data_IF_356121002151
#
_entry.id   IF_356121002151
#
_cell.length_a   1.000
_cell.length_b   1.000
_cell.length_c   1.000
_cell.angle_alpha   90.00
_cell.angle_beta   90.00
_cell.angle_gamma   90.00
#
_symmetry.space_group_name_H-M   'P 1'
#
loop_
_entity.id
_entity.type
_entity.pdbx_description
1 polymer ?
#
# COMPACT_ATOMS: atom_id res chain seq x y z
N UNK A 1 -35.66 -22.15 3.10
CA UNK A 1 -34.66 -22.42 2.27
C UNK A 1 -33.26 -21.42 2.71
N UNK A 2 -32.06 -22.20 2.60
CA UNK A 2 -30.79 -21.28 2.97
C UNK A 2 -30.80 -20.63 1.45
N UNK A 3 -30.53 -18.87 1.26
CA UNK A 3 -30.30 -18.47 0.53
C UNK A 3 -28.78 -18.17 -0.11
N UNK A 4 -28.55 -18.91 -1.77
CA UNK A 4 -27.44 -19.21 -2.12
C UNK A 4 -26.41 -17.37 -1.96
N UNK A 5 -25.27 -17.79 -1.29
CA UNK A 5 -24.15 -17.02 -1.66
C UNK A 5 -23.43 -16.78 -2.62
N UNK A 6 -23.42 -15.64 -2.93
CA UNK A 6 -22.31 -15.04 -4.39
C UNK A 6 -21.58 -13.87 -3.75
N UNK A 7 -20.15 -14.14 -3.20
CA UNK A 7 -19.60 -12.98 -3.04
C UNK A 7 -18.23 -12.78 -3.71
N UNK A 8 -17.68 -11.70 -3.87
CA UNK A 8 -16.49 -11.48 -4.97
C UNK A 8 -15.06 -10.56 -4.26
N UNK A 9 -14.05 -10.98 -4.38
CA UNK A 9 -12.81 -10.39 -4.02
C UNK A 9 -12.25 -9.69 -5.09
N UNK A 10 -11.72 -8.58 -4.61
CA UNK A 10 -11.02 -8.23 -5.83
C UNK A 10 -9.53 -8.11 -5.44
N UNK A 11 -8.42 -8.23 -6.09
CA UNK A 11 -6.88 -8.18 -5.72
C UNK A 11 -5.94 -8.00 -6.63
N UNK A 12 -5.05 -7.67 -6.21
CA UNK A 12 -3.56 -7.32 -7.75
C UNK A 12 -2.35 -7.71 -7.82
N UNK A 13 -1.73 -8.21 -6.51
CA UNK A 13 -0.45 -9.07 -6.66
C UNK A 13 -0.92 -10.62 -6.11
N UNK A 14 0.26 -11.33 -6.41
CA UNK A 14 0.57 -12.19 -6.13
C UNK A 14 0.32 -12.89 -4.53
N UNK A 15 1.00 -11.71 -3.86
CA UNK A 15 0.76 -12.35 -1.86
C UNK A 15 -0.33 -11.84 -1.72
N UNK A 16 -1.43 -10.98 -1.91
CA UNK A 16 -2.91 -10.47 -1.53
C UNK A 16 -3.56 -11.35 -2.14
N UNK A 17 -3.00 -12.17 -3.49
CA UNK A 17 -4.38 -13.30 -4.39
C UNK A 17 -4.34 -14.45 -3.84
N UNK A 18 -3.06 -14.83 -2.85
CA UNK A 18 -2.90 -15.90 -1.93
C UNK A 18 -3.92 -15.75 -0.95
N UNK A 19 -3.50 -14.41 -0.11
CA UNK A 19 -4.38 -14.15 0.68
C UNK A 19 -5.87 -14.21 0.78
N UNK A 20 -6.09 -13.82 -0.78
CA UNK A 20 -8.08 -13.69 -1.19
C UNK A 20 -8.39 -15.53 -0.82
N UNK A 21 -7.42 -16.61 -1.73
CA UNK A 21 -7.41 -17.76 -1.79
C UNK A 21 -7.75 -18.24 -0.42
N UNK A 22 -7.05 -18.23 0.45
CA UNK A 22 -6.91 -18.85 1.97
C UNK A 22 -8.14 -18.54 2.53
N UNK A 23 -8.67 -16.85 2.51
CA UNK A 23 -10.02 -16.69 3.22
C UNK A 23 -10.70 -17.28 2.56
N UNK A 24 -11.32 -17.52 0.97
CA UNK A 24 -12.34 -17.63 0.24
C UNK A 24 -12.58 -19.50 0.71
N UNK A 25 -11.13 -20.17 1.06
CA UNK A 25 -11.53 -21.59 1.18
C UNK A 25 -11.80 -21.59 2.58
N UNK A 26 -11.74 -21.20 3.85
CA UNK A 26 -12.12 -20.81 5.12
C UNK A 26 -13.23 -20.78 5.04
N UNK A 27 -13.56 -19.45 3.97
CA UNK A 27 -14.72 -18.90 4.55
C UNK A 27 -16.51 -20.03 3.85
N UNK A 28 -15.60 -20.93 3.04
CA UNK A 28 -16.39 -21.91 2.13
C UNK A 28 -16.70 -23.29 3.61
N UNK A 29 -15.54 -23.47 3.87
CA UNK A 29 -15.20 -24.82 4.74
C UNK A 29 -16.18 -24.58 6.37
N UNK A 30 -15.67 -23.38 6.65
CA UNK A 30 -16.27 -22.96 8.03
C UNK A 30 -17.87 -22.46 8.08
N UNK A 31 -18.62 -22.03 6.80
CA UNK A 31 -19.77 -21.65 6.92
C UNK A 31 -20.30 -22.80 5.92
N UNK A 32 -20.05 -23.96 5.43
CA UNK A 32 -20.88 -24.75 4.73
C UNK A 32 -22.01 -24.30 4.08
N UNK A 33 -21.36 -23.56 2.97
CA UNK A 33 -22.40 -22.86 1.87
C UNK A 33 -23.46 -23.45 1.09
N UNK A 34 -24.71 -23.10 0.99
CA UNK A 34 -25.63 -23.44 0.52
C UNK A 34 -24.80 -23.71 -1.19
N UNK A 35 -25.97 -24.69 -2.11
CA UNK A 35 -25.46 -25.05 -3.32
C UNK A 35 -26.66 -24.20 -4.25
N UNK A 36 -26.36 -23.50 -5.46
CA UNK A 36 -24.97 -23.12 -6.11
C UNK A 36 -24.44 -22.06 -5.31
N UNK A 37 -23.54 -21.74 -4.32
CA UNK A 37 -22.81 -20.56 -3.42
C UNK A 37 -21.54 -20.59 -4.36
N UNK A 38 -21.48 -19.17 -4.55
CA UNK A 38 -20.01 -18.82 -5.07
C UNK A 38 -19.10 -18.10 -4.22
N UNK A 39 -17.74 -18.38 -4.48
CA UNK A 39 -16.86 -16.99 -4.15
C UNK A 39 -15.84 -16.91 -5.36
N UNK A 40 -15.83 -15.62 -5.59
CA UNK A 40 -15.50 -15.38 -6.93
C UNK A 40 -13.63 -14.27 -6.59
N UNK A 41 -12.72 -14.96 -7.24
CA UNK A 41 -11.37 -13.66 -7.06
C UNK A 41 -11.31 -12.94 -8.55
N UNK A 42 -11.51 -11.93 -8.52
CA UNK A 42 -11.02 -11.18 -9.23
C UNK A 42 -9.20 -10.29 -9.10
N UNK A 43 -8.75 -10.97 -10.36
CA UNK A 43 -7.56 -10.69 -9.74
C UNK A 43 -6.67 -9.69 -11.39
N UNK A 44 -6.01 -8.60 -10.85
CA UNK A 44 -5.73 -7.90 -12.29
C UNK A 44 -4.97 -6.52 -11.70
N UNK A 45 -3.56 -6.38 -12.07
CA UNK A 45 -3.07 -4.78 -11.78
C UNK A 45 -3.92 -3.52 -12.64
N UNK A 46 -3.54 -2.38 -12.00
CA UNK A 46 -4.52 -1.31 -12.67
C UNK A 46 -5.82 -1.15 -12.44
N UNK A 47 -6.80 -2.18 -12.41
CA UNK A 47 -8.28 -1.81 -12.22
C UNK A 47 -8.97 -2.32 -10.95
N UNK A 48 -8.39 -3.49 -10.24
CA UNK A 48 -8.26 -4.04 -9.11
C UNK A 48 -7.53 -3.28 -8.14
N UNK A 49 -6.66 -2.81 -8.03
CA UNK A 49 -5.91 -2.34 -6.85
C UNK A 49 -5.51 -0.99 -7.13
N UNK A 50 -4.54 -0.15 -6.16
CA UNK A 50 -4.51 1.48 -6.63
C UNK A 50 -5.63 1.87 -6.16
N UNK A 51 -5.67 3.25 -6.75
CA UNK A 51 -6.27 4.26 -6.64
C UNK A 51 -8.42 3.64 -7.41
N UNK A 52 -8.27 2.66 -7.86
CA UNK A 52 -9.33 2.23 -8.38
C UNK A 52 -10.36 1.26 -7.12
N UNK A 53 -9.05 0.93 -6.56
CA UNK A 53 -9.58 -0.11 -5.84
C UNK A 53 -10.92 0.23 -4.41
N UNK A 54 -10.69 1.12 -4.30
CA UNK A 54 -12.21 1.70 -3.55
C UNK A 54 -12.97 1.80 -4.52
N UNK A 55 -12.85 2.91 -5.38
CA UNK A 55 -14.26 2.81 -6.23
C UNK A 55 -15.09 1.71 -6.66
N UNK A 56 -14.48 0.55 -7.20
CA UNK A 56 -14.87 -0.96 -7.25
C UNK A 56 -15.70 -0.70 -6.06
N UNK A 57 -15.55 -1.24 -5.00
CA UNK A 57 -15.59 -1.75 -4.27
C UNK A 57 -17.07 -0.82 -3.48
N UNK A 58 -17.22 0.64 -3.65
CA UNK A 58 -18.04 1.88 -3.19
C UNK A 58 -19.15 1.41 -4.09
N UNK A 59 -18.73 1.16 -5.53
CA UNK A 59 -19.95 1.24 -6.81
C UNK A 59 -20.59 -0.55 -6.89
N UNK A 60 -20.22 -1.27 -5.68
CA UNK A 60 -20.63 -2.55 -5.59
C UNK A 60 -20.08 -3.80 -6.81
N UNK A 61 -19.16 -3.09 -7.24
CA UNK A 61 -18.77 -4.16 -8.42
C UNK A 61 -18.05 -5.47 -7.46
N UNK A 62 -17.36 -5.38 -5.92
CA UNK A 62 -16.71 -6.47 -5.81
C UNK A 62 -17.33 -6.13 -4.20
N UNK A 63 -17.87 -7.33 -3.86
CA UNK A 63 -18.06 -7.28 -2.19
C UNK A 63 -16.92 -6.67 -1.27
N UNK A 64 -15.64 -7.06 -1.83
CA UNK A 64 -14.36 -7.03 -0.81
C UNK A 64 -13.62 -6.60 -2.07
N UNK A 65 -12.44 -5.75 -1.44
CA UNK A 65 -11.37 -5.20 -2.04
C UNK A 65 -10.10 -4.90 -1.10
N UNK A 66 -8.78 -5.16 -1.89
CA UNK A 66 -7.47 -4.87 -0.92
C UNK A 66 -7.20 -3.55 -1.68
N UNK A 67 -6.40 -2.73 -0.79
CA UNK A 67 -5.84 -1.62 -1.15
C UNK A 67 -4.38 -1.20 -0.74
N UNK A 68 -3.93 -0.34 -1.26
CA UNK A 68 -2.59 -0.30 -1.01
C UNK A 68 -1.89 0.91 -1.35
N UNK A 69 -1.25 1.65 -0.38
CA UNK A 69 -1.36 1.73 0.95
C UNK A 69 -2.40 2.29 1.47
N UNK A 70 -2.87 1.73 2.73
CA UNK A 70 -3.44 2.63 4.02
C UNK A 70 -3.97 3.68 3.69
N UNK A 71 -3.29 4.53 3.55
CA UNK A 71 -3.43 6.05 3.10
C UNK A 71 -4.65 6.58 2.41
N UNK A 72 -4.53 5.34 1.12
CA UNK A 72 -5.63 5.28 -0.27
C UNK A 72 -6.75 5.10 0.13
N UNK A 73 -7.66 3.67 1.37
CA UNK A 73 -8.36 4.11 2.04
C UNK A 73 -9.35 5.50 2.82
N UNK A 74 -8.14 5.94 3.08
CA UNK A 74 -8.54 6.75 3.88
C UNK A 74 -8.92 7.97 2.93
N UNK A 75 -8.02 8.48 2.17
CA UNK A 75 -8.51 9.44 1.14
C UNK A 75 -9.35 8.93 0.40
N UNK A 76 -9.91 7.85 -0.28
CA UNK A 76 -11.30 7.48 -0.72
C UNK A 76 -12.78 7.78 0.43
N UNK A 77 -12.29 7.42 1.47
CA UNK A 77 -12.97 7.42 2.57
C UNK A 77 -13.64 8.99 3.10
N UNK A 78 -12.65 9.77 2.68
CA UNK A 78 -12.97 11.39 2.92
C UNK A 78 -12.95 11.98 1.56
N UNK A 79 -13.06 11.35 0.90
CA UNK A 79 -13.53 12.28 -1.04
C UNK A 79 -11.91 12.91 -1.14
N UNK A 80 -11.12 12.39 -0.85
CA UNK A 80 -9.70 13.43 -1.19
C UNK A 80 -8.80 13.34 -2.57
N UNK A 81 -8.46 13.94 -2.34
CA UNK A 81 -7.30 13.74 -4.05
C UNK A 81 -7.51 13.24 -5.37
N UNK A 82 -7.19 12.15 -5.69
CA UNK A 82 -7.97 11.88 -6.28
C UNK A 82 -9.90 11.22 -6.80
N UNK A 83 -10.47 11.39 -5.27
CA UNK A 83 -11.50 11.17 -5.10
C UNK A 83 -12.42 12.55 -5.28
N UNK A 84 -13.61 12.56 -5.75
CA UNK A 84 -14.52 14.17 -5.51
C UNK A 84 -15.39 13.60 -4.82
N UNK A 85 -15.72 12.44 -4.45
CA UNK A 85 -16.84 12.51 -3.24
C UNK A 85 -16.08 11.24 -2.24
N UNK A 86 -17.09 11.52 -0.57
CA UNK A 86 -17.11 10.55 0.07
C UNK A 86 -17.56 9.16 -0.27
N UNK A 87 -16.59 8.16 -0.04
CA UNK A 87 -16.92 6.69 -0.01
C UNK A 87 -17.90 6.58 1.00
N UNK A 88 -18.88 5.46 1.11
CA UNK A 88 -19.33 4.53 2.02
C UNK A 88 -18.31 3.42 2.53
N UNK A 89 -17.20 3.43 2.40
CA UNK A 89 -16.68 2.20 2.77
C UNK A 89 -16.36 1.86 4.37
N UNK A 90 -16.18 0.65 4.67
CA UNK A 90 -15.87 0.05 5.92
C UNK A 90 -14.10 -0.84 5.91
N UNK A 91 -13.45 -0.71 6.46
CA UNK A 91 -12.89 -2.09 6.49
C UNK A 91 -12.88 -3.38 7.20
N UNK A 92 -12.84 -4.81 6.84
CA UNK A 92 -13.21 -6.06 8.04
C UNK A 92 -12.00 -5.65 8.70
N UNK A 93 -10.53 -5.53 8.12
CA UNK A 93 -8.82 -5.43 8.64
C UNK A 93 -7.94 -4.90 8.00
N UNK A 94 -7.08 -4.83 8.16
CA UNK A 94 -5.88 -4.57 7.78
C UNK A 94 -4.53 -5.82 7.73
N UNK A 95 -4.61 -5.90 7.04
CA UNK A 95 -3.30 -7.39 6.56
C UNK A 95 -1.83 -6.22 6.75
N UNK A 96 -0.84 -6.57 7.80
CA UNK A 96 0.21 -6.26 7.94
C UNK A 96 0.94 -6.63 6.57
N UNK A 97 1.63 -5.26 5.83
CA UNK A 97 2.19 -4.97 5.08
C UNK A 97 3.39 -3.99 5.16
N UNK A 98 4.50 -3.91 5.86
CA UNK A 98 5.54 -2.87 6.17
C UNK A 98 5.76 -2.46 4.68
N UNK A 99 6.34 -0.84 4.83
CA UNK A 99 6.44 -0.65 3.68
C UNK A 99 6.61 0.93 3.74
N UNK A 100 7.67 1.75 2.80
CA UNK A 100 8.11 3.24 2.99
C UNK A 100 8.12 3.53 1.58
N UNK A 101 7.62 4.67 0.91
CA UNK A 101 7.80 5.26 -0.22
C UNK A 101 9.19 6.16 0.04
N UNK A 102 10.21 6.09 -0.07
CA UNK A 102 11.74 6.16 -0.43
C UNK A 102 12.39 7.34 -1.60
N UNK A 103 13.14 8.01 -1.53
CA UNK A 103 13.61 9.11 -2.36
C UNK A 103 14.96 8.81 -2.20
N UNK A 104 16.09 7.71 -3.03
CA UNK A 104 16.56 7.19 -2.80
C UNK A 104 17.86 8.34 -3.85
N UNK A 105 19.20 8.62 -3.39
CA UNK A 105 20.28 9.63 -4.56
C UNK A 105 21.30 8.85 -3.94
N UNK A 106 22.06 9.06 -5.15
CA UNK A 106 23.71 8.44 -5.32
C UNK A 106 24.72 9.36 -4.51
N UNK A 107 25.23 9.18 -3.73
CA UNK A 107 26.01 10.44 -3.24
C UNK A 107 27.29 10.81 -4.04
N UNK A 108 27.57 10.70 -5.14
CA UNK A 108 28.14 11.01 -6.25
C UNK A 108 27.84 12.24 -6.77
N UNK A 109 26.02 12.61 -6.64
CA UNK A 109 25.66 13.84 -6.87
C UNK A 109 25.42 15.16 -6.44
N UNK A 110 25.95 14.81 -5.37
CA UNK A 110 26.37 15.82 -4.28
C UNK A 110 25.06 16.71 -3.58
N UNK A 111 23.85 15.78 -3.91
CA UNK A 111 22.36 15.97 -3.64
C UNK A 111 22.21 15.71 -1.62
N UNK A 112 21.60 16.54 -1.17
CA UNK A 112 22.07 16.43 0.18
C UNK A 112 19.80 16.41 0.52
N UNK A 113 19.46 17.11 -0.31
CA UNK A 113 17.85 17.14 0.32
C UNK A 113 17.24 16.96 -1.02
N UNK A 114 15.89 16.78 -0.86
CA UNK A 114 14.97 16.72 -2.04
C UNK A 114 14.74 18.79 -3.09
N UNK A 115 14.71 19.61 -2.41
CA UNK A 115 14.72 20.86 -2.27
C UNK A 115 16.33 21.55 -3.23
N UNK A 116 17.35 20.87 -3.34
CA UNK A 116 18.48 20.73 -4.27
C UNK A 116 18.21 20.24 -5.22
N UNK A 117 17.00 19.89 -5.59
CA UNK A 117 16.93 18.37 -6.89
C UNK A 117 16.48 19.67 -7.60
N UNK A 118 15.45 20.55 -7.12
CA UNK A 118 14.67 21.77 -8.10
C UNK A 118 15.70 23.11 -7.88
N UNK A 119 16.21 23.52 -6.77
CA UNK A 119 16.90 24.59 -6.82
C UNK A 119 18.47 24.49 -7.67
N UNK A 120 19.07 23.37 -8.25
CA UNK A 120 20.07 23.35 -9.13
C UNK A 120 19.76 22.62 -10.18
N UNK A 121 18.29 22.40 -10.59
CA UNK A 121 17.87 21.81 -11.61
C UNK A 121 18.23 20.59 -12.16
N UNK A 122 19.14 19.70 -10.98
CA UNK A 122 19.77 18.59 -11.29
C UNK A 122 19.14 17.46 -12.41
N UNK A 123 19.81 16.81 -12.93
CA UNK A 123 19.35 16.24 -14.33
C UNK A 123 19.54 14.88 -13.62
N UNK A 124 18.41 14.31 -12.69
CA UNK A 124 18.50 12.81 -12.31
C UNK A 124 18.38 11.83 -13.24
N UNK A 125 18.96 10.65 -13.47
CA UNK A 125 18.34 9.36 -14.09
C UNK A 125 17.76 8.64 -12.77
N UNK A 126 16.32 8.86 -12.87
CA UNK A 126 15.52 8.58 -11.81
C UNK A 126 14.77 7.09 -12.03
N UNK A 127 15.24 6.00 -11.34
CA UNK A 127 14.37 4.52 -11.47
C UNK A 127 13.18 4.62 -10.25
N UNK A 128 11.93 4.40 -11.18
CA UNK A 128 11.15 4.34 -10.99
C UNK A 128 9.31 3.25 -11.38
N UNK A 129 8.53 3.55 -11.06
CA UNK A 129 7.03 2.89 -11.38
C UNK A 129 6.91 3.07 -12.87
N UNK A 130 6.59 2.12 -13.73
CA UNK A 130 6.07 2.51 -15.13
C UNK A 130 4.84 3.51 -14.71
N UNK A 131 4.35 4.18 -15.93
CA UNK A 131 3.31 4.80 -15.83
C UNK A 131 2.09 4.31 -16.02
N UNK A 132 1.16 4.24 -15.48
CA UNK A 132 -0.33 3.60 -15.28
C UNK A 132 -1.03 4.57 -14.34
N UNK A 133 -2.01 4.47 -15.13
CA UNK A 133 -3.30 5.79 -14.56
C UNK A 133 -3.97 5.50 -13.18
N UNK A 134 -4.00 3.91 -12.20
CA UNK A 134 -4.05 4.15 -11.18
C UNK A 134 -3.62 3.15 -10.21
N UNK A 135 -2.29 3.66 -10.42
CA UNK A 135 -1.43 3.10 -9.57
C UNK A 135 -0.86 4.00 -8.12
N UNK A 136 -0.80 3.78 -7.28
CA UNK A 136 -1.21 4.94 -5.69
C UNK A 136 0.34 5.49 -5.55
N UNK A 137 1.00 4.28 -5.93
CA UNK A 137 2.76 4.95 -6.34
C UNK A 137 2.81 6.40 -6.68
N UNK A 138 2.56 6.11 -8.06
CA UNK A 138 2.92 7.49 -8.59
C UNK A 138 1.59 8.41 -8.38
N UNK A 139 0.52 8.36 -8.41
CA UNK A 139 -0.09 9.59 -7.31
C UNK A 139 0.69 10.14 -6.21
N UNK A 140 0.83 9.10 -5.39
CA UNK A 140 1.96 9.79 -4.33
C UNK A 140 3.14 10.28 -4.51
N UNK A 141 3.70 9.93 -5.04
CA UNK A 141 5.19 10.57 -5.84
C UNK A 141 4.66 11.62 -6.22
N UNK A 142 3.99 12.45 -7.32
CA UNK A 142 3.73 13.38 -7.58
C UNK A 142 3.06 14.15 -6.95
N UNK A 143 1.83 13.97 -5.89
CA UNK A 143 1.80 14.66 -4.65
C UNK A 143 3.21 15.10 -3.76
N UNK A 144 4.00 14.18 -3.49
CA UNK A 144 5.10 14.44 -2.98
C UNK A 144 6.01 15.50 -3.54
N UNK A 145 6.57 15.74 -4.81
CA UNK A 145 7.01 16.59 -6.01
C UNK A 145 6.48 17.69 -5.73
N UNK A 146 5.36 17.54 -6.01
CA UNK A 146 4.42 19.11 -6.21
C UNK A 146 4.64 19.60 -4.73
N UNK A 147 5.19 19.04 -3.87
CA UNK A 147 5.01 19.41 -2.53
C UNK A 147 6.21 20.61 -2.49
N UNK A 148 7.32 20.02 -3.11
CA UNK A 148 8.61 20.57 -3.45
C UNK A 148 8.64 21.63 -4.50
N UNK A 149 7.53 22.11 -5.57
CA UNK A 149 6.92 22.48 -6.87
C UNK A 149 7.71 22.10 -7.99
N UNK A 150 8.16 20.57 -8.19
CA UNK A 150 8.44 20.33 -9.35
C UNK A 150 7.86 18.94 -9.57
N UNK A 151 8.14 18.47 -10.33
CA UNK A 151 7.56 16.85 -11.21
C UNK A 151 8.63 16.44 -11.93
N UNK A 152 8.36 15.31 -12.00
CA UNK A 152 9.56 14.29 -12.89
C UNK A 152 9.72 14.36 -14.16
N UNK A 153 8.67 15.26 -14.89
CA UNK A 153 8.97 16.13 -16.48
C UNK A 153 9.60 16.91 -16.50
N UNK A 154 9.63 17.81 -15.24
CA UNK A 154 10.80 18.80 -14.83
C UNK A 154 12.26 17.89 -15.12
N UNK A 155 12.19 17.19 -14.28
CA UNK A 155 13.86 16.52 -14.43
C UNK A 155 13.98 16.11 -15.66
N UNK A 156 13.19 15.86 -16.79
CA UNK A 156 13.55 15.36 -18.33
C UNK A 156 13.96 16.66 -18.53
N UNK A 157 12.85 17.68 -18.23
CA UNK A 157 13.25 18.86 -19.06
C UNK A 157 14.89 20.13 -18.90
N UNK A 158 15.26 19.28 -17.35
CA UNK A 158 16.78 19.70 -17.28
C UNK A 158 17.87 18.74 -17.91
N UNK A 159 17.04 17.96 -18.59
CA UNK A 159 18.50 17.19 -18.96
C UNK A 159 18.44 15.54 -18.28
N UNK A 160 17.77 15.28 -17.57
CA UNK A 160 17.27 13.90 -16.75
C UNK A 160 16.78 12.67 -17.22
N UNK A 161 16.75 11.52 -16.85
CA UNK A 161 15.87 10.65 -17.42
C UNK A 161 14.97 10.12 -16.60
N UNK A 162 14.21 9.38 -16.79
CA UNK A 162 13.01 8.72 -15.91
C UNK A 162 12.52 6.87 -16.71
N UNK A 163 13.49 6.21 -16.02
CA UNK A 163 13.79 4.93 -16.00
C UNK A 163 12.20 4.06 -15.49
N UNK A 164 11.62 3.64 -16.24
CA UNK A 164 10.60 2.76 -15.77
C UNK A 164 10.48 1.12 -15.57
N UNK A 165 10.26 1.02 -14.51
CA UNK A 165 10.53 -0.38 -13.81
C UNK A 165 8.67 -1.13 -13.40
N UNK A 166 8.58 -2.14 -13.92
CA UNK A 166 7.42 -2.80 -13.48
C UNK A 166 6.55 -3.20 -11.95
N UNK A 167 7.71 -2.83 -11.18
CA UNK A 167 7.71 -3.40 -9.71
C UNK A 167 8.91 -3.14 -9.32
N UNK A 168 8.71 -3.17 -7.90
CA UNK A 168 10.28 -2.58 -7.00
C UNK A 168 10.89 -3.41 -6.83
N UNK A 169 10.64 -4.96 -7.34
CA UNK A 169 11.49 -6.26 -7.21
C UNK A 169 12.12 -6.46 -8.49
N UNK A 170 11.95 -5.76 -9.55
CA UNK A 170 12.25 -6.40 -10.82
C UNK A 170 13.57 -6.72 -11.30
N UNK A 171 14.37 -7.46 -12.26
CA UNK A 171 15.68 -7.50 -12.41
C UNK A 171 15.91 -6.09 -12.45
N UNK A 172 15.44 -5.13 -13.88
CA UNK A 172 15.64 -3.79 -14.51
C UNK A 172 16.11 -3.26 -12.79
N UNK A 173 15.47 -2.58 -12.21
CA UNK A 173 15.68 -2.06 -10.97
C UNK A 173 17.03 -2.65 -10.40
N UNK A 174 17.16 -3.81 -9.69
CA UNK A 174 18.94 -3.99 -9.64
C UNK A 174 19.81 -3.76 -10.29
N UNK A 175 19.70 -3.94 -11.85
CA UNK A 175 20.11 -3.79 -12.76
C UNK A 175 20.88 -2.02 -12.56
N UNK A 176 19.76 -1.68 -12.69
CA UNK A 176 19.77 0.09 -12.90
C UNK A 176 20.77 0.71 -11.85
N UNK A 177 20.52 -0.29 -10.55
CA UNK A 177 21.36 0.35 -9.27
C UNK A 177 22.86 -0.36 -9.51
N UNK A 178 23.29 -1.60 -9.87
CA UNK A 178 24.23 -2.27 -10.22
C UNK A 178 25.38 -1.49 -10.86
N UNK A 179 24.68 -1.16 -12.38
CA UNK A 179 25.46 -0.26 -12.65
C UNK A 179 25.77 1.11 -13.20
N UNK A 180 24.96 2.01 -12.35
CA UNK A 180 25.10 3.04 -12.31
C UNK A 180 24.05 4.04 -12.85
N UNK A 181 23.39 2.81 -13.85
CA UNK A 181 22.94 3.43 -14.62
C UNK A 181 21.56 4.64 -14.10
N UNK A 182 20.91 4.31 -13.01
CA UNK A 182 20.57 5.21 -11.72
C UNK A 182 20.69 5.88 -10.86
N UNK A 183 21.03 7.42 -10.85
CA UNK A 183 20.95 8.24 -10.26
C UNK A 183 20.26 8.13 -8.40
N UNK A 184 19.18 7.89 -9.17
CA UNK A 184 18.55 7.59 -7.89
C UNK A 184 17.17 6.65 -8.08
N UNK A 185 16.58 6.28 -7.05
CA UNK A 185 15.13 6.05 -6.99
C UNK A 185 13.72 6.79 -6.36
N UNK A 186 13.41 6.84 -6.89
CA UNK A 186 11.83 7.05 -6.29
C UNK A 186 10.65 6.16 -6.53
N UNK A 187 10.55 5.09 -5.08
CA UNK A 187 9.69 4.15 -5.06
C UNK A 187 9.23 3.73 -3.71
N UNK A 188 7.52 2.75 -3.74
CA UNK A 188 7.49 2.17 -2.57
C UNK A 188 8.42 0.71 -2.93
N UNK A 189 8.00 -0.22 -1.95
CA UNK A 189 8.92 -1.56 -1.71
C UNK A 189 10.10 -1.95 -1.29
N UNK A 190 10.05 -0.65 -0.50
CA UNK A 190 11.69 -0.15 0.01
C UNK A 190 12.38 -2.00 0.35
N UNK A 191 11.67 -2.49 1.07
CA UNK A 191 12.33 -3.93 1.29
C UNK A 191 12.79 -4.79 -0.37
N UNK A 192 12.58 -4.46 -1.13
CA UNK A 192 12.69 -5.15 -2.23
C UNK A 192 14.31 -4.55 -2.93
N UNK A 193 14.48 -3.24 -2.65
CA UNK A 193 15.39 -2.38 -3.27
C UNK A 193 16.26 -1.67 -2.53
N UNK A 194 15.79 -1.48 -1.05
CA UNK A 194 16.34 -0.33 -0.34
C UNK A 194 17.59 -0.44 0.01
N UNK A 195 18.30 -2.25 0.91
CA UNK A 195 19.80 -2.49 0.99
C UNK A 195 20.62 -2.22 -0.53
N UNK A 196 20.12 -2.70 -1.70
CA UNK A 196 20.67 -2.93 -2.73
C UNK A 196 20.85 -1.47 -3.13
N UNK A 197 20.59 -0.29 -2.85
CA UNK A 197 20.53 0.75 -2.74
C UNK A 197 21.84 1.39 -2.23
N UNK A 198 21.64 1.05 -1.15
CA UNK A 198 22.47 1.88 0.18
C UNK A 198 24.08 1.07 -0.19
N UNK A 199 23.96 -0.18 -0.13
CA UNK A 199 25.13 -1.06 -0.88
C UNK A 199 25.34 -0.62 -2.33
N UNK A 200 25.05 0.10 -3.34
CA UNK A 200 25.37 1.09 -4.44
C UNK A 200 25.52 2.75 -4.10
N UNK A 201 25.71 2.82 -2.45
CA UNK A 201 26.61 3.87 -2.64
C UNK A 201 25.01 5.42 -2.86
N UNK A 202 24.21 4.95 -2.40
CA UNK A 202 22.60 5.78 -3.02
C UNK A 202 22.97 6.13 -1.00
N UNK A 203 22.17 7.18 -0.67
CA UNK A 203 21.56 7.68 0.62
C UNK A 203 20.16 7.74 -0.09
N UNK A 204 18.96 7.75 1.59
CA UNK A 204 17.95 8.49 1.38
C UNK A 204 17.81 9.69 1.80
N UNK A 205 17.05 10.19 1.36
CA UNK A 205 16.35 11.47 1.51
C UNK A 205 15.28 11.86 2.45
N UNK A 206 15.27 12.12 3.23
CA UNK A 206 13.96 12.82 4.45
C UNK A 206 13.10 13.66 3.30
N UNK A 207 11.65 13.45 3.53
CA UNK A 207 10.58 14.18 3.27
C UNK A 207 10.17 15.60 4.27
N UNK A 208 10.17 16.33 3.83
CA UNK A 208 10.23 18.12 4.75
C UNK A 208 9.23 17.67 5.15
N UNK A 209 8.96 18.12 6.75
CA UNK A 209 7.83 18.45 7.12
C UNK A 209 6.51 18.69 6.65
N UNK A 210 6.71 19.66 6.19
CA UNK A 210 5.24 20.41 5.55
C UNK A 210 4.93 19.75 4.35
N UNK A 211 6.02 19.05 3.78
CA UNK A 211 5.03 18.06 2.55
C UNK A 211 4.29 17.05 3.28
N UNK A 212 4.94 16.71 4.69
CA UNK A 212 4.56 15.17 4.82
C UNK A 212 3.04 15.88 5.69
N UNK A 213 2.50 16.94 6.24
CA UNK A 213 1.64 17.30 6.69
C UNK A 213 0.25 17.71 5.28
N UNK A 214 1.07 18.20 4.17
CA UNK A 214 -0.01 18.20 3.18
C UNK A 214 -0.44 16.97 2.68
N UNK A 215 0.72 15.80 2.49
CA UNK A 215 0.26 14.64 2.32
C UNK A 215 -1.09 13.71 3.56
N UNK A 216 -0.88 14.14 5.20
CA UNK A 216 -1.64 13.61 5.96
C UNK A 216 -3.02 14.02 6.11
N UNK A 217 -2.87 15.45 5.18
CA UNK A 217 -4.32 15.89 4.66
C UNK A 217 -4.92 15.31 3.66
N UNK A 218 -4.43 14.38 2.86
CA UNK A 218 -4.61 14.27 2.03
C UNK A 218 -5.24 12.37 2.66
N UNK A 219 -4.65 12.12 3.70
CA UNK A 219 -5.15 11.17 4.24
C UNK A 219 -3.88 9.69 4.64
N UNK A 220 -2.26 10.11 4.28
CA UNK A 220 -1.38 9.21 4.30
C UNK A 220 -0.69 10.08 5.53
N UNK A 221 0.09 8.82 6.10
CA UNK A 221 0.58 9.02 7.68
C UNK A 221 2.30 8.88 7.27
N UNK A 222 3.16 9.85 7.60
CA UNK A 222 4.15 9.94 7.80
C UNK A 222 4.82 8.60 8.65
N UNK A 223 5.89 7.95 8.52
CA UNK A 223 6.43 6.89 8.84
C UNK A 223 8.35 7.25 9.13
N UNK A 224 8.94 6.54 10.18
CA UNK A 224 10.28 6.66 10.03
C UNK A 224 10.97 5.27 9.18
N UNK A 225 12.04 5.69 8.54
CA UNK A 225 12.96 4.35 8.17
C UNK A 225 14.40 4.69 9.12
N UNK A 226 14.94 3.69 9.55
CA UNK A 226 15.65 3.35 10.72
C UNK A 226 16.96 2.50 10.44
N UNK A 227 17.49 2.34 11.15
CA UNK A 227 19.17 1.38 11.28
C UNK A 227 18.31 0.56 11.95
N UNK A 228 17.25 -0.01 12.45
CA UNK A 228 16.66 -1.59 13.15
C UNK A 228 16.45 -2.11 11.69
N UNK A 229 15.73 -1.43 10.73
CA UNK A 229 15.97 -1.96 9.13
C UNK A 229 16.39 -2.11 7.81
N UNK A 230 17.47 -0.62 8.58
CA UNK A 230 18.71 -0.89 7.88
C UNK A 230 19.95 -0.10 8.19
N UNK A 231 20.57 -1.54 8.89
CA UNK A 231 22.09 -0.72 9.29
C UNK A 231 23.05 -0.37 9.00
N UNK A 232 22.90 0.28 7.56
CA UNK A 232 24.04 1.17 6.61
C UNK A 232 23.03 2.46 6.37
N UNK A 233 22.09 2.24 7.46
CA UNK A 233 21.95 4.38 6.94
C UNK A 233 22.11 4.68 8.47
N UNK A 234 23.09 5.92 7.66
CA UNK A 234 23.71 6.75 8.24
C UNK A 234 22.78 7.83 9.26
N UNK A 235 21.70 7.99 9.07
CA UNK A 235 20.62 8.68 10.26
C UNK A 235 19.55 8.28 9.78
N UNK A 236 18.27 7.89 10.97
CA UNK A 236 16.71 7.97 10.50
C UNK A 236 16.40 8.67 9.64
N UNK A 237 15.29 8.35 8.89
CA UNK A 237 14.80 9.80 8.00
C UNK A 237 13.44 9.47 8.12
N UNK A 238 12.07 10.41 8.01
CA UNK A 238 10.91 10.46 8.18
C UNK A 238 10.72 10.55 6.37
N UNK A 239 9.72 9.89 6.25
CA UNK A 239 8.75 9.72 4.79
C UNK A 239 7.74 9.45 4.66
N UNK A 240 7.03 8.73 3.90
CA UNK A 240 5.42 8.75 3.83
C UNK A 240 5.20 6.96 3.97
N UNK A 241 4.71 6.67 4.98
CA UNK A 241 3.92 5.37 5.49
C UNK A 241 2.95 4.90 3.97
N UNK A 242 4.01 3.57 3.53
CA UNK A 242 3.11 2.91 2.60
C UNK A 242 2.70 1.78 2.36
N UNK A 243 2.53 1.38 4.24
CA UNK A 243 2.19 0.39 4.63
C UNK A 243 0.98 -0.26 4.81
N UNK A 244 0.36 -1.33 5.03
CA UNK A 244 -0.67 -1.86 4.83
C UNK A 244 -1.44 -2.64 3.94
N UNK A 245 -2.62 -3.01 3.46
CA UNK A 245 -3.37 -4.06 2.84
C UNK A 245 -4.85 -4.09 3.24
N UNK A 246 -5.36 -2.87 3.81
CA UNK A 246 -6.84 -2.68 4.28
C UNK A 246 -7.70 -3.54 3.58
N UNK A 247 -8.78 -4.22 3.86
CA UNK A 247 -9.68 -4.83 3.15
C UNK A 247 -10.71 -4.35 3.49
N UNK A 248 -11.19 -4.28 2.12
CA UNK A 248 -12.35 -2.69 2.47
C UNK A 248 -13.69 -3.92 2.05
N UNK A 249 -14.91 -2.88 2.57
CA UNK A 249 -16.17 -3.66 1.85
C UNK A 249 -17.25 -2.22 1.89
N UNK A 250 -17.84 -2.60 1.17
CA UNK A 250 -19.04 -1.23 2.19
C UNK A 250 -20.19 -1.23 3.15
N UNK A 251 -20.03 -0.35 3.60
CA UNK A 251 -20.91 0.41 4.46
C UNK A 251 -22.23 -0.50 5.28
N UNK A 252 -22.73 -0.70 4.03
CA UNK A 252 -24.55 -1.24 4.04
C UNK A 252 -24.10 -2.41 4.00
N UNK A 253 -23.02 -3.14 3.82
CA UNK A 253 -23.07 -4.52 3.69
C UNK A 253 -23.77 -5.70 4.77
N UNK A 254 -24.14 -6.21 4.69
CA UNK A 254 -25.00 -7.16 5.63
C UNK A 254 -23.94 -7.18 6.83
N UNK A 255 -24.30 -7.07 8.28
CA UNK A 255 -23.41 -7.40 9.66
C UNK A 255 -23.19 -8.63 9.04
N UNK A 256 -24.32 -9.68 9.16
CA UNK A 256 -23.23 -11.09 9.24
C UNK A 256 -22.56 -11.48 8.02
N UNK A 257 -22.50 -10.85 7.04
CA UNK A 257 -21.38 -11.31 5.77
C UNK A 257 -19.85 -10.62 6.61
N UNK A 258 -19.81 -9.58 6.79
CA UNK A 258 -18.54 -9.12 7.49
C UNK A 258 -18.30 -9.67 8.57
N UNK A 259 -19.69 -10.21 9.63
CA UNK A 259 -18.98 -11.22 10.52
C UNK A 259 -18.29 -12.44 10.50
N UNK A 260 -19.04 -12.91 9.42
CA UNK A 260 -18.56 -14.14 8.99
C UNK A 260 -17.43 -14.16 8.07
N UNK A 261 -16.61 -13.03 7.31
CA UNK A 261 -15.57 -12.73 6.90
C UNK A 261 -14.65 -12.46 8.05
N UNK A 262 -15.14 -11.69 8.80
CA UNK A 262 -13.87 -11.93 10.32
C UNK A 262 -13.75 -13.03 10.80
N UNK A 263 -14.39 -13.96 11.24
CA UNK A 263 -14.29 -15.28 11.65
C UNK A 263 -13.75 -16.43 10.40
N UNK A 264 -13.66 -16.06 9.28
CA UNK A 264 -12.90 -16.96 8.26
C UNK A 264 -11.68 -16.40 8.37
N UNK A 265 -11.09 -15.39 8.31
CA UNK A 265 -10.01 -14.53 7.80
C UNK A 265 -9.14 -14.85 9.75
N UNK A 266 -9.95 -15.07 11.06
CA UNK A 266 -9.24 -15.56 11.88
C UNK A 266 -9.05 -16.91 12.06
N UNK A 267 -9.74 -17.32 11.52
CA UNK A 267 -9.65 -19.07 11.43
C UNK A 267 -8.41 -19.75 10.52
N UNK A 268 -7.48 -18.80 9.71
CA UNK A 268 -6.86 -19.26 8.92
C UNK A 268 -5.90 -18.10 8.80
N UNK A 269 -5.73 -17.10 9.84
CA UNK A 269 -5.17 -16.20 10.34
C UNK A 269 -3.03 -16.42 10.37
N UNK A 270 -3.12 -17.35 10.93
CA UNK A 270 -1.87 -17.76 11.08
C UNK A 270 -1.10 -18.69 9.77
N UNK A 271 -1.73 -18.88 8.84
CA UNK A 271 -1.82 -19.38 7.00
C UNK A 271 -1.38 -18.13 6.71
N UNK A 272 -1.70 -17.11 7.02
CA UNK A 272 -1.90 -16.23 5.99
C UNK A 272 -0.52 -15.38 5.86
N UNK A 273 0.11 -15.23 4.65
CA UNK A 273 1.67 -14.95 4.71
C UNK A 273 1.21 -13.26 4.52
N UNK A 274 2.02 -12.89 5.91
CA UNK A 274 1.96 -11.73 5.63
C UNK A 274 3.18 -10.92 5.68
N UNK A 275 3.53 -9.43 4.98
CA UNK A 275 4.68 -9.36 4.67
C UNK A 275 5.05 -7.88 6.06
N UNK A 276 5.47 -8.59 7.12
CA UNK A 276 6.21 -7.91 8.19
C UNK A 276 7.87 -7.40 7.91
N UNK A 277 8.20 -6.55 8.29
CA UNK A 277 9.57 -6.09 8.22
C UNK A 277 10.53 -7.12 8.59
N UNK A 278 9.77 -7.68 10.21
CA UNK A 278 10.60 -8.63 10.93
C UNK A 278 10.01 -10.05 10.38
N UNK A 279 9.47 -10.57 9.64
CA UNK A 279 8.64 -11.91 9.24
C UNK A 279 8.00 -12.46 10.10
N UNK A 280 7.35 -11.51 11.59
CA UNK A 280 6.69 -12.47 12.55
C UNK A 280 5.17 -12.85 11.92
N UNK A 281 4.23 -13.66 11.93
CA UNK A 281 2.76 -13.80 11.93
C UNK A 281 2.27 -12.66 12.58
N UNK A 282 0.92 -12.45 11.50
CA UNK A 282 0.03 -11.89 11.51
C UNK A 282 -0.91 -12.44 13.08
N UNK A 283 -1.01 -11.13 13.95
CA UNK A 283 -1.85 -11.03 14.99
C UNK A 283 -3.27 -10.78 14.63
N UNK A 284 -4.39 -11.08 15.00
CA UNK A 284 -5.78 -11.10 14.93
C UNK A 284 -6.05 -9.57 15.74
N UNK A 285 -5.38 -8.85 16.95
CA UNK A 285 -5.02 -7.66 17.38
C UNK A 285 -4.11 -6.44 16.00
N UNK A 286 -3.44 -7.19 15.58
CA UNK A 286 -3.13 -6.16 14.71
C UNK A 286 -3.85 -6.09 13.21
N UNK A 287 -4.69 -7.08 12.94
CA UNK A 287 -5.24 -6.84 12.07
C UNK A 287 -6.38 -5.96 12.06
N UNK A 288 -7.24 -6.28 13.58
CA UNK A 288 -8.16 -5.49 13.58
C UNK A 288 -8.17 -4.07 14.51
N UNK A 289 -7.11 -3.95 14.95
CA UNK A 289 -6.57 -2.71 15.45
C UNK A 289 -5.85 -1.59 14.86
N UNK A 290 -5.20 -2.70 13.75
CA UNK A 290 -3.80 -2.01 13.05
C UNK A 290 -2.14 -2.06 13.47
N UNK A 291 -1.45 -1.87 13.04
CA UNK A 291 0.00 -2.08 13.65
C UNK A 291 0.95 -0.92 12.50
N UNK A 292 2.17 -0.91 13.31
CA UNK A 292 2.67 0.04 12.86
C UNK A 292 3.14 -0.51 10.57
N UNK A 293 3.02 -1.40 10.71
CA UNK A 293 3.44 -2.26 9.53
C UNK A 293 1.37 -2.88 8.53
N UNK A 294 0.20 -1.67 9.47
CA UNK A 294 -0.73 -2.14 8.84
C UNK A 294 -1.50 -0.81 9.27
N UNK A 295 -1.53 0.24 9.43
CA UNK A 295 -2.28 1.27 9.72
C UNK A 295 -3.77 1.50 9.73
N UNK A 296 -4.51 1.15 10.34
CA UNK A 296 -6.37 1.23 10.59
C UNK A 296 -6.67 2.49 10.37
N UNK A 297 -6.45 2.77 9.38
CA UNK A 297 -6.85 4.47 8.69
C UNK A 297 -8.41 4.73 8.36
N UNK A 298 -9.54 3.92 8.55
CA UNK A 298 -11.16 4.05 8.24
C UNK A 298 -11.74 3.24 8.96
N UNK A 299 -12.75 3.23 9.93
CA UNK A 299 -13.43 2.60 10.22
C UNK A 299 -14.07 1.01 10.07
N UNK A 300 -14.16 0.35 11.28
CA UNK A 300 -14.22 -1.26 10.68
C UNK A 300 -15.46 -1.29 10.39
N UNK A 301 -15.72 -2.20 9.63
CA UNK A 301 -17.55 -2.76 9.96
C UNK A 301 -18.00 -2.88 10.94
N UNK A 302 -19.11 -2.60 11.09
CA UNK A 302 -20.45 -2.67 12.71
C UNK A 302 -20.44 -4.87 12.65
N UNK A 303 -20.39 -5.53 11.49
CA UNK A 303 -20.40 -6.97 11.43
C UNK A 303 -18.94 -7.41 12.03
N UNK A 304 -17.91 -7.15 11.62
CA UNK A 304 -16.73 -7.64 12.35
C UNK A 304 -16.09 -6.69 13.35
N UNK A 305 -16.54 -5.65 13.93
CA UNK A 305 -16.45 -4.96 15.18
C UNK A 305 -17.28 -6.09 16.21
N UNK A 306 -18.13 -6.28 15.53
CA UNK A 306 -19.03 -7.15 16.66
C UNK A 306 -18.12 -8.83 16.87
N UNK A 307 -17.83 -9.16 16.13
CA UNK A 307 -16.75 -10.43 15.99
C UNK A 307 -15.63 -10.33 16.87
N UNK A 308 -14.93 -9.17 16.60
CA UNK A 308 -13.46 -9.07 17.42
C UNK A 308 -13.91 -8.50 18.95
N UNK A 309 -14.93 -8.03 19.35
CA UNK A 309 -14.75 -7.63 20.53
C UNK A 309 -15.28 -8.94 21.21
N UNK A 310 -16.19 -9.91 20.57
CA UNK A 310 -16.66 -11.26 21.34
C UNK A 310 -15.27 -12.15 21.36
N UNK A 311 -14.20 -11.89 20.65
CA UNK A 311 -12.97 -12.68 21.06
C UNK A 311 -12.08 -11.69 21.68
N UNK A 312 -12.57 -10.94 22.10
CA UNK A 312 -11.75 -9.91 22.88
C UNK A 312 -10.14 -9.06 22.37
N UNK A 313 -10.61 -9.40 20.77
CA UNK A 313 -9.37 -8.77 20.05
C UNK A 313 -9.35 -7.36 20.11
N UNK A 314 -10.64 -6.45 20.33
CA UNK A 314 -10.73 -4.94 20.53
C UNK A 314 -11.18 -4.71 22.24
#
# INVERSE_FOLDING_TARGET
MKKNISLSIATASKGRAAIAASIAVSFYTRFRLPEPSQITLAMGYGRFAGTDAPTNVDRGKFHFGFVNPSGVARMAYLGLGCYKKKMALRAIGVFPSWDRLVFAVGKETGIQSIEEIKAKRYPLRVSTRMAGSLLSTLFIIDEVLKGYGFSLSDIISWGGKIMRVSNPSSPERAHHLRSGEADAVFDEGLKSWGALALDSGMRFLPIHPDVLKRLERLGFNSAPVTSKEYPRLDKPITTVDFSGWPFLCRSDLAPEFAYKMAAAIDSCHEQIPVDHFDQRAMTMQDFCRGSDGGPLTIPLHRGAKKYYREKAYL
#
